data_IF_644734569359
#
_entry.id   IF_644734569359
#
_cell.length_a   1.000
_cell.length_b   1.000
_cell.length_c   1.000
_cell.angle_alpha   90.00
_cell.angle_beta   90.00
_cell.angle_gamma   90.00
#
_symmetry.space_group_name_H-M   'P 1'
#
loop_
_entity.id
_entity.type
_entity.pdbx_description
1 polymer ?
#
# COMPACT_ATOMS: atom_id res chain seq x y z
N UNK A 1 -8.69 17.03 1.86
CA UNK A 1 -8.13 16.39 1.43
C UNK A 1 -8.61 16.59 -0.50
N UNK A 2 -7.87 16.59 -1.42
CA UNK A 2 -8.00 16.72 -3.09
C UNK A 2 -8.50 15.67 -3.64
N UNK A 3 -9.43 15.87 -4.60
CA UNK A 3 -9.67 14.63 -5.42
C UNK A 3 -10.02 15.39 -6.80
N UNK A 4 -9.21 14.66 -7.42
CA UNK A 4 -9.20 14.96 -9.80
C UNK A 4 -9.99 13.95 -9.94
N UNK A 5 -11.17 14.20 -10.45
CA UNK A 5 -12.24 13.24 -10.81
C UNK A 5 -12.57 13.78 -11.62
N UNK A 6 -13.03 13.33 -13.18
CA UNK A 6 -14.17 13.62 -14.18
C UNK A 6 -13.70 15.14 -14.88
N UNK A 7 -12.99 15.48 -14.49
CA UNK A 7 -12.28 17.10 -15.59
C UNK A 7 -12.01 17.76 -14.17
N UNK A 8 -12.58 17.85 -12.72
CA UNK A 8 -12.81 18.18 -11.96
C UNK A 8 -11.83 18.19 -10.79
N UNK A 9 -11.35 19.23 -10.19
CA UNK A 9 -10.57 19.43 -8.78
C UNK A 9 -11.64 19.22 -7.37
N UNK A 10 -11.74 18.72 -6.63
CA UNK A 10 -12.74 18.73 -5.22
C UNK A 10 -11.66 19.04 -4.19
N UNK A 11 -12.26 19.74 -3.59
CA UNK A 11 -11.50 19.68 -1.85
C UNK A 11 -12.44 19.92 -0.99
N UNK A 12 -11.74 19.06 0.21
CA UNK A 12 -12.80 19.77 1.15
C UNK A 12 -12.16 19.26 2.50
N UNK A 13 -11.70 20.47 3.44
CA UNK A 13 -11.02 20.31 4.93
C UNK A 13 -11.86 19.65 5.93
N UNK A 14 -11.18 18.95 6.85
CA UNK A 14 -11.24 18.45 7.91
C UNK A 14 -11.24 19.15 9.26
N UNK A 15 -11.11 19.45 10.49
CA UNK A 15 -10.54 19.41 11.16
C UNK A 15 -11.40 18.68 12.62
N UNK A 16 -10.90 18.94 14.33
CA UNK A 16 -11.30 18.15 15.10
C UNK A 16 -12.00 16.59 15.20
N UNK A 17 -10.71 15.61 14.49
CA UNK A 17 -11.38 14.54 14.62
C UNK A 17 -11.98 14.23 13.08
N UNK A 18 -12.14 15.15 11.88
CA UNK A 18 -12.56 14.64 10.69
C UNK A 18 -14.05 15.43 10.28
N UNK A 19 -14.47 16.56 11.21
CA UNK A 19 -15.41 17.31 11.32
C UNK A 19 -15.30 18.12 10.04
N UNK A 20 -16.02 18.29 8.65
CA UNK A 20 -16.25 18.76 7.48
C UNK A 20 -16.44 20.79 8.18
N UNK A 21 -15.70 20.91 7.39
CA UNK A 21 -15.66 22.80 7.61
C UNK A 21 -16.34 22.91 6.98
N UNK A 22 -16.76 22.68 5.59
CA UNK A 22 -17.64 22.99 4.81
C UNK A 22 -17.94 22.42 3.57
N UNK A 23 -18.96 22.54 2.84
CA UNK A 23 -19.26 21.05 2.00
C UNK A 23 -18.53 21.39 0.85
N UNK A 24 -18.28 20.17 -0.25
CA UNK A 24 -17.17 19.39 -0.94
C UNK A 24 -16.92 20.55 -2.10
N UNK A 25 -16.49 21.16 -2.37
CA UNK A 25 -16.41 22.40 -3.79
C UNK A 25 -15.25 21.69 -4.92
N UNK A 26 -15.70 21.75 -5.78
CA UNK A 26 -15.19 22.10 -6.94
C UNK A 26 -14.17 23.50 -7.19
N UNK A 27 -12.80 23.40 -7.24
CA UNK A 27 -11.62 24.76 -6.50
C UNK A 27 -10.93 24.90 -8.23
N UNK A 28 -10.86 23.74 -8.93
CA UNK A 28 -10.39 24.24 -10.51
C UNK A 28 -11.21 23.15 -11.83
N UNK A 29 -11.06 23.02 -12.71
CA UNK A 29 -10.95 22.01 -13.88
C UNK A 29 -9.76 21.39 -14.01
N UNK A 30 -9.31 20.49 -14.40
CA UNK A 30 -8.56 20.03 -14.87
C UNK A 30 -8.34 18.64 -15.86
N UNK A 31 -7.14 18.63 -16.86
CA UNK A 31 -7.29 17.48 -17.95
C UNK A 31 -8.30 16.50 -17.34
N UNK A 32 -9.29 15.69 -18.13
CA UNK A 32 -9.86 14.23 -17.78
C UNK A 32 -8.80 13.37 -18.15
N UNK A 33 -7.78 13.20 -18.04
CA UNK A 33 -6.85 12.17 -18.12
C UNK A 33 -6.40 12.58 -17.13
N UNK A 34 -6.17 13.39 -16.03
CA UNK A 34 -5.63 13.51 -14.84
C UNK A 34 -6.61 13.21 -14.06
N UNK A 35 -6.56 11.84 -13.00
CA UNK A 35 -6.71 11.18 -12.00
C UNK A 35 -5.61 11.43 -10.70
N UNK A 36 -6.74 11.11 -9.11
CA UNK A 36 -5.81 11.12 -8.28
C UNK A 36 -6.63 11.54 -6.87
N UNK A 37 -6.18 11.40 -6.33
CA UNK A 37 -6.40 11.60 -4.68
C UNK A 37 -5.17 12.29 -3.61
N UNK A 38 -5.17 13.12 -2.84
CA UNK A 38 -4.09 13.99 -1.96
C UNK A 38 -5.06 14.32 -0.86
N UNK A 39 -3.96 13.58 0.43
CA UNK A 39 -4.69 13.87 1.49
C UNK A 39 -3.59 14.48 2.39
N UNK A 40 -3.70 15.48 2.91
CA UNK A 40 -2.80 16.37 3.88
C UNK A 40 -3.41 16.34 5.28
N UNK A 41 -2.99 15.88 6.75
CA UNK A 41 -3.30 15.62 7.46
C UNK A 41 -2.39 16.27 8.74
N UNK A 42 -2.63 16.89 9.93
CA UNK A 42 -2.15 17.19 10.81
C UNK A 42 -2.51 16.03 12.04
N UNK A 43 -1.15 15.86 12.64
CA UNK A 43 -1.96 14.45 13.89
C UNK A 43 -2.41 15.66 15.02
N UNK A 44 -3.36 14.77 15.71
CA UNK A 44 -3.99 15.82 16.86
C UNK A 44 -3.25 15.07 17.96
N UNK A 45 -2.28 16.29 18.43
CA UNK A 45 -1.34 15.80 19.73
C UNK A 45 -1.97 15.67 21.06
N UNK A 46 -3.65 15.74 21.11
CA UNK A 46 -4.45 15.60 22.07
C UNK A 46 -4.88 14.28 22.69
N UNK A 47 -4.50 13.08 21.69
CA UNK A 47 -5.15 12.09 21.39
C UNK A 47 -3.65 10.91 20.96
N UNK A 48 -3.06 11.61 20.59
CA UNK A 48 -1.78 10.85 19.90
C UNK A 48 -0.40 11.39 20.49
N UNK A 49 0.71 10.03 21.09
CA UNK A 49 1.92 11.41 21.39
C UNK A 49 2.65 12.19 20.26
N UNK A 50 3.27 12.96 21.03
CA UNK A 50 4.04 13.71 20.59
C UNK A 50 5.32 13.61 19.85
N UNK A 51 5.43 13.06 18.86
CA UNK A 51 5.97 12.47 18.07
C UNK A 51 6.61 12.96 16.66
N UNK A 52 8.06 13.39 16.15
CA UNK A 52 8.50 13.78 15.29
C UNK A 52 8.12 12.63 13.99
N UNK A 53 7.68 12.91 13.05
CA UNK A 53 7.74 11.42 11.72
C UNK A 53 9.19 11.14 11.40
N UNK A 54 9.35 9.73 11.77
CA UNK A 54 10.78 9.12 11.63
C UNK A 54 10.66 9.12 9.55
N UNK A 55 11.98 9.90 8.90
CA UNK A 55 11.68 9.64 7.89
C UNK A 55 12.32 8.12 7.75
N UNK A 56 13.11 6.88 8.17
CA UNK A 56 13.54 5.78 8.14
C UNK A 56 12.56 4.97 8.26
N UNK A 57 11.56 5.03 9.47
CA UNK A 57 10.45 4.16 9.46
C UNK A 57 9.21 4.18 8.72
N UNK A 58 9.26 5.81 8.08
CA UNK A 58 8.65 5.38 6.77
C UNK A 58 8.93 5.21 5.44
N UNK A 59 10.07 4.98 5.39
CA UNK A 59 10.68 5.10 4.05
C UNK A 59 10.99 3.67 4.00
N UNK A 60 11.00 2.68 4.78
CA UNK A 60 11.34 1.13 5.05
C UNK A 60 9.75 0.55 5.28
N UNK A 61 8.75 1.24 5.55
CA UNK A 61 7.72 0.65 5.36
C UNK A 61 7.26 1.21 3.82
N UNK A 62 7.18 2.44 3.44
CA UNK A 62 6.91 2.89 2.09
C UNK A 62 8.03 1.77 0.76
N UNK A 63 9.17 1.19 1.48
CA UNK A 63 10.20 0.33 0.79
C UNK A 63 9.08 -1.15 0.06
N UNK A 64 9.03 -1.54 1.56
CA UNK A 64 8.20 -2.69 1.75
C UNK A 64 6.61 -2.83 0.61
N UNK A 65 6.23 -1.95 0.86
CA UNK A 65 4.82 -1.72 -0.11
C UNK A 65 5.53 -1.79 -0.99
N UNK A 66 6.25 -1.12 -1.98
CA UNK A 66 6.78 -0.68 -3.05
C UNK A 66 7.00 -2.36 -3.61
N UNK A 67 7.51 -3.46 -2.80
CA UNK A 67 7.93 -4.64 -3.06
C UNK A 67 6.72 -5.50 -3.33
N UNK A 68 5.56 -5.24 -2.66
CA UNK A 68 4.38 -5.74 -2.62
C UNK A 68 3.66 -5.52 -4.17
N UNK A 69 3.86 -4.60 -4.46
CA UNK A 69 2.85 -3.77 -5.52
C UNK A 69 4.15 -3.54 -6.79
N UNK A 70 4.09 -4.65 -7.47
CA UNK A 70 5.51 -4.46 -8.73
C UNK A 70 5.14 -3.66 -9.63
N UNK A 71 6.14 -2.82 -10.02
CA UNK A 71 5.76 -1.73 -11.27
C UNK A 71 5.19 -0.65 -10.38
N UNK A 72 4.47 -0.23 -9.52
CA UNK A 72 4.38 0.57 -9.01
C UNK A 72 5.82 1.64 -8.44
N UNK A 73 5.77 3.11 -8.95
CA UNK A 73 6.80 4.09 -8.26
C UNK A 73 6.37 4.85 -6.94
N UNK A 74 6.55 4.18 -5.94
CA UNK A 74 6.54 5.13 -5.12
C UNK A 74 7.83 6.52 -4.49
N UNK A 75 7.54 7.49 -4.47
CA UNK A 75 8.16 8.39 -4.21
C UNK A 75 7.82 9.33 -2.34
N UNK A 76 9.11 9.31 -1.68
CA UNK A 76 8.97 9.60 -0.66
C UNK A 76 9.99 11.35 -0.57
N UNK A 77 9.21 12.28 -0.31
CA UNK A 77 10.43 13.37 0.32
C UNK A 77 9.43 13.99 1.74
N UNK A 78 11.26 14.29 2.75
CA UNK A 78 11.59 15.14 3.66
C UNK A 78 11.64 16.50 3.30
N UNK A 79 10.33 17.44 3.40
CA UNK A 79 10.73 18.77 3.34
C UNK A 79 11.51 19.52 4.36
N UNK A 80 11.92 18.99 5.03
CA UNK A 80 12.91 19.73 6.66
C UNK A 80 14.22 19.84 6.08
N UNK A 81 14.79 18.41 5.49
CA UNK A 81 15.89 17.81 5.48
C UNK A 81 16.02 17.52 3.76
N UNK A 82 15.27 18.05 2.97
CA UNK A 82 15.29 18.07 1.55
C UNK A 82 15.90 16.80 1.17
N UNK A 83 15.43 15.51 1.50
CA UNK A 83 15.61 14.21 1.23
C UNK A 83 14.85 13.62 0.51
N UNK A 84 14.95 12.73 -0.43
CA UNK A 84 13.99 12.29 -1.39
C UNK A 84 14.50 10.94 -1.95
N UNK A 85 13.58 9.67 -1.97
CA UNK A 85 13.90 8.44 -2.19
C UNK A 85 12.47 8.03 -2.74
N UNK A 86 12.86 7.28 -4.07
CA UNK A 86 12.58 6.66 -4.82
C UNK A 86 12.29 5.11 -4.51
N UNK A 87 11.22 4.79 -5.00
CA UNK A 87 10.98 2.83 -4.74
C UNK A 87 10.33 2.35 -6.04
N UNK A 88 10.74 1.45 -7.03
CA UNK A 88 10.13 0.84 -7.93
C UNK A 88 10.64 -0.27 -8.16
N UNK A 89 10.09 -1.74 -8.20
CA UNK A 89 10.78 -3.02 -8.06
C UNK A 89 9.93 -3.80 -9.04
N UNK A 90 10.34 -4.51 -10.06
CA UNK A 90 9.84 -5.12 -11.09
C UNK A 90 9.91 -6.38 -10.67
N UNK A 91 10.52 -7.09 -10.17
CA UNK A 91 10.74 -8.69 -9.25
C UNK A 91 9.51 -8.55 -7.80
N UNK A 92 8.71 -7.62 -7.54
CA UNK A 92 8.25 -7.33 -6.29
C UNK A 92 8.52 -8.57 -5.27
N UNK A 93 7.71 -9.29 -4.93
CA UNK A 93 8.37 -10.15 -3.82
C UNK A 93 9.50 -11.11 -3.56
N UNK A 94 10.09 -11.73 -4.67
CA UNK A 94 11.05 -11.94 -5.37
C UNK A 94 12.06 -11.09 -4.81
N UNK A 95 12.63 -9.86 -5.41
CA UNK A 95 12.86 -8.72 -4.69
C UNK A 95 13.33 -8.16 -2.83
N UNK A 96 11.98 -8.33 -2.50
CA UNK A 96 12.22 -8.67 -1.39
C UNK A 96 12.61 -9.77 -0.17
N UNK A 97 12.66 -11.23 -0.84
CA UNK A 97 13.69 -11.84 -0.64
C UNK A 97 14.86 -11.83 -0.44
N UNK A 98 15.35 -11.26 -1.55
CA UNK A 98 16.97 -11.17 -2.09
C UNK A 98 17.16 -9.83 -1.06
N UNK A 99 16.88 -8.83 -0.93
CA UNK A 99 17.36 -7.77 -0.22
C UNK A 99 17.14 -8.53 1.39
N UNK A 100 16.01 -9.32 2.16
CA UNK A 100 16.04 -10.00 3.47
C UNK A 100 17.62 -10.92 3.98
N UNK A 101 17.83 -11.12 2.59
CA UNK A 101 18.98 -12.31 2.56
C UNK A 101 20.23 -11.69 2.22
N UNK A 102 20.18 -10.25 1.85
CA UNK A 102 21.29 -9.03 1.83
C UNK A 102 22.51 -9.27 3.20
N UNK A 103 23.80 -9.59 2.34
CA UNK A 103 24.80 -10.22 3.54
C UNK A 103 24.62 -11.38 4.57
N UNK A 104 23.52 -12.16 4.52
CA UNK A 104 23.73 -13.86 4.35
C UNK A 104 24.15 -14.23 3.89
N UNK A 105 24.95 -15.92 3.87
CA UNK A 105 24.65 -16.91 3.22
C UNK A 105 23.94 -17.59 2.95
N UNK A 106 23.07 -17.80 1.53
CA UNK A 106 22.30 -18.38 0.94
C UNK A 106 22.46 -20.11 0.87
N UNK A 107 21.44 -20.76 0.96
CA UNK A 107 22.04 -22.39 0.75
C UNK A 107 21.32 -22.62 -1.07
N UNK A 108 20.53 -21.93 -1.53
CA UNK A 108 20.15 -22.08 -2.63
C UNK A 108 20.22 -21.01 -3.58
N UNK A 109 20.68 -20.87 -4.48
CA UNK A 109 20.61 -19.83 -5.84
C UNK A 109 19.79 -18.91 -5.24
N UNK A 110 18.36 -19.64 -6.42
CA UNK A 110 17.64 -19.02 -6.75
C UNK A 110 16.53 -18.78 -5.55
N UNK A 111 15.85 -17.32 -5.81
CA UNK A 111 14.74 -17.29 -4.79
C UNK A 111 13.29 -18.33 -4.96
N UNK A 112 12.57 -19.37 -4.82
CA UNK A 112 11.87 -19.86 -5.01
C UNK A 112 10.42 -19.08 -5.01
N UNK A 113 9.62 -19.64 -5.88
CA UNK A 113 8.35 -18.87 -5.82
C UNK A 113 7.50 -19.35 -6.78
N UNK A 114 6.43 -18.67 -6.35
CA UNK A 114 5.03 -19.43 -6.30
C UNK A 114 3.80 -18.94 -6.64
N UNK A 115 2.81 -18.49 -7.64
CA UNK A 115 1.59 -18.26 -7.84
C UNK A 115 0.76 -18.82 -7.88
N UNK A 116 -0.65 -18.69 -7.63
CA UNK A 116 -1.72 -19.85 -7.65
C UNK A 116 -2.73 -19.01 -6.99
N UNK A 117 -4.13 -18.99 -8.32
CA UNK A 117 -5.36 -18.64 -7.81
C UNK A 117 -6.33 -19.38 -7.63
N UNK A 118 -7.24 -19.68 -6.62
CA UNK A 118 -8.30 -20.47 -5.95
C UNK A 118 -9.76 -19.71 -6.36
N UNK A 119 -10.46 -20.36 -7.17
CA UNK A 119 -11.87 -19.52 -7.13
C UNK A 119 -12.93 -20.25 -6.50
N UNK A 120 -13.55 -20.08 -5.16
CA UNK A 120 -14.09 -19.98 -4.39
C UNK A 120 -15.69 -19.48 -4.57
N UNK A 121 -17.07 -19.88 -4.02
CA UNK A 121 -18.15 -19.59 -3.77
C UNK A 121 -18.64 -19.29 -2.27
N UNK A 122 -18.80 -18.02 -2.12
CA UNK A 122 -19.62 -17.82 -0.59
C UNK A 122 -20.74 -18.87 -0.51
N UNK A 123 -20.48 -19.54 0.66
CA UNK A 123 -22.43 -20.10 1.04
C UNK A 123 -23.47 -19.38 0.66
N UNK A 124 -24.46 -20.20 0.40
CA UNK A 124 -25.84 -19.36 -0.25
C UNK A 124 -25.83 -18.86 1.06
N UNK A 125 -26.78 -17.29 1.37
CA UNK A 125 -27.29 -16.88 2.46
C UNK A 125 -28.47 -17.50 2.37
N UNK A 126 -28.22 -18.09 3.87
CA UNK A 126 -29.04 -18.95 4.87
C UNK A 126 -31.08 -18.34 4.30
N UNK A 127 -30.98 -16.87 4.19
CA UNK A 127 -32.26 -16.08 3.80
C UNK A 127 -32.83 -16.55 2.60
N UNK A 128 -31.36 -16.24 1.56
CA UNK A 128 -32.16 -16.73 -0.11
C UNK A 128 -32.70 -17.95 -0.16
N UNK A 129 -34.45 -17.92 -0.08
CA UNK A 129 -35.21 -18.71 -0.82
C UNK A 129 -35.07 -19.02 -2.33
N UNK A 130 -34.43 -18.03 -2.95
CA UNK A 130 -34.58 -18.87 -4.28
C UNK A 130 -32.64 -19.48 -4.59
N UNK A 131 -32.18 -20.25 -3.77
CA UNK A 131 -31.41 -21.24 -4.51
C UNK A 131 -29.89 -20.52 -4.70
N UNK A 132 -30.04 -19.11 -5.10
CA UNK A 132 -28.75 -18.60 -5.81
C UNK A 132 -27.90 -18.96 -5.11
N UNK A 133 -26.43 -19.38 -6.01
CA UNK A 133 -25.18 -19.40 -5.73
C UNK A 133 -24.36 -18.01 -4.95
N UNK A 134 -24.05 -18.35 -3.96
CA UNK A 134 -22.95 -17.59 -3.42
C UNK A 134 -22.29 -16.76 -4.08
N UNK A 135 -22.00 -15.49 -3.73
CA UNK A 135 -20.74 -14.97 -4.60
C UNK A 135 -19.33 -15.40 -4.91
N UNK A 136 -18.99 -15.49 -5.83
CA UNK A 136 -17.71 -15.69 -6.58
C UNK A 136 -16.56 -14.87 -5.80
N UNK A 137 -15.75 -15.57 -5.15
CA UNK A 137 -14.69 -15.02 -4.03
C UNK A 137 -13.46 -15.63 -5.02
N UNK A 138 -12.37 -14.69 -5.67
CA UNK A 138 -11.23 -15.44 -6.58
C UNK A 138 -9.95 -14.85 -5.22
N UNK A 139 -9.39 -15.78 -4.69
CA UNK A 139 -8.15 -15.82 -3.75
C UNK A 139 -6.58 -16.33 -4.45
N UNK A 140 -5.83 -14.92 -4.22
CA UNK A 140 -4.79 -15.11 -4.84
C UNK A 140 -3.83 -15.17 -3.94
N UNK A 141 -2.84 -16.45 -4.09
CA UNK A 141 -1.77 -16.38 -3.00
C UNK A 141 -0.38 -16.86 -4.12
N UNK A 142 0.56 -15.44 -3.20
CA UNK A 142 1.47 -15.81 -4.29
C UNK A 142 2.95 -15.51 -2.74
N UNK A 143 3.57 -16.48 -2.85
CA UNK A 143 4.65 -16.73 -2.21
C UNK A 143 6.29 -16.26 -2.71
N UNK A 144 6.97 -16.18 -1.81
CA UNK A 144 8.89 -16.19 -2.11
C UNK A 144 9.29 -16.42 -0.34
N UNK A 145 10.60 -17.31 -0.72
CA UNK A 145 11.22 -18.13 0.18
C UNK A 145 12.62 -18.31 -0.48
N UNK A 146 13.49 -18.27 0.31
CA UNK A 146 14.76 -18.34 0.02
C UNK A 146 15.58 -18.92 1.85
N UNK A 147 16.21 -20.16 1.48
CA UNK A 147 17.38 -20.60 2.80
C UNK A 147 18.34 -19.97 2.83
N UNK A 148 18.61 -19.57 3.90
CA UNK A 148 19.91 -19.00 3.95
C UNK A 148 20.79 -19.93 5.40
N UNK A 149 22.22 -19.61 5.70
CA UNK A 149 22.81 -20.95 6.69
C UNK A 149 22.71 -19.77 8.30
N UNK A 150 21.44 -18.82 8.79
CA UNK A 150 20.99 -18.87 9.87
C UNK A 150 20.29 -19.36 10.03
N UNK A 151 20.20 -19.51 11.98
CA UNK A 151 19.59 -20.73 12.71
C UNK A 151 18.28 -19.39 12.85
N UNK A 152 17.91 -18.27 12.39
CA UNK A 152 16.69 -17.62 12.93
C UNK A 152 15.43 -17.76 11.44
N UNK A 153 14.60 -17.60 11.76
CA UNK A 153 12.89 -17.66 11.30
C UNK A 153 13.13 -16.41 11.30
N UNK A 154 13.61 -15.34 10.65
CA UNK A 154 12.72 -13.53 10.35
C UNK A 154 11.06 -14.05 9.78
N UNK A 155 10.58 -14.08 10.65
CA UNK A 155 9.06 -13.92 10.54
C UNK A 155 8.99 -12.52 9.75
#
# INVERSE_FOLDING_TARGET
VWVKRNGKLHYQKYENGGKPQEPLKVISEVPENETGTRIKFHPDYTVMDKIAFDFGTISDHIKQVAYLNKGLKFNITDLTKNTKKTYCFDGGIIDYVKELNKGKKTINTDVIYALGSFTDFDKPNEDDTNNKPGKRVDILVEVAFQYNEAYQSTV
#
